data_IF_010378096586
#
_entry.id   IF_010378096586
#
_cell.length_a   1.000
_cell.length_b   1.000
_cell.length_c   1.000
_cell.angle_alpha   90.00
_cell.angle_beta   90.00
_cell.angle_gamma   90.00
#
_symmetry.space_group_name_H-M   'P 1'
#
loop_
_entity.id
_entity.type
_entity.pdbx_description
1 polymer ?
#
# COMPACT_ATOMS: atom_id res chain seq x y z
N UNK A 1 -10.92 -1.62 17.38
CA UNK A 1 -10.93 -0.63 16.23
C UNK A 1 -10.92 -2.22 14.80
N UNK A 2 -12.24 -1.78 13.90
CA UNK A 2 -11.87 -2.32 12.37
C UNK A 2 -11.01 -1.57 12.02
N UNK A 3 -9.53 -2.24 11.45
CA UNK A 3 -8.74 -1.21 10.55
C UNK A 3 -8.43 -2.54 9.11
N UNK A 4 -8.95 -1.54 8.35
CA UNK A 4 -8.87 -2.39 6.80
C UNK A 4 -7.42 -2.01 6.27
N UNK A 5 -6.55 -2.88 6.08
CA UNK A 5 -5.25 -2.30 5.21
C UNK A 5 -5.66 -2.94 3.99
N UNK A 6 -5.92 -1.91 2.71
CA UNK A 6 -5.67 -2.41 1.64
C UNK A 6 -4.41 -1.78 0.63
N UNK A 7 -3.75 -3.25 0.16
CA UNK A 7 -2.24 -3.23 -0.40
C UNK A 7 -2.18 -3.81 -1.50
N UNK A 8 -1.23 -3.96 -1.97
CA UNK A 8 -0.92 -5.09 -3.20
C UNK A 8 -0.09 -6.27 -2.56
N UNK A 9 0.83 -6.68 -3.35
CA UNK A 9 1.83 -8.02 -2.83
C UNK A 9 2.39 -7.72 -1.72
N UNK A 10 3.15 -6.74 -1.32
CA UNK A 10 3.84 -6.52 0.48
C UNK A 10 2.62 -6.08 0.89
N UNK A 11 1.34 -6.10 1.20
CA UNK A 11 0.32 -5.98 1.75
C UNK A 11 -0.16 -7.58 2.45
N UNK A 12 -0.52 -8.04 0.86
CA UNK A 12 -0.94 -9.76 0.84
C UNK A 12 0.54 -10.94 1.54
N UNK A 13 1.62 -10.51 1.90
CA UNK A 13 2.83 -10.59 2.20
C UNK A 13 3.80 -11.68 0.88
N UNK A 14 4.03 -11.07 0.00
CA UNK A 14 4.25 -12.02 -1.33
C UNK A 14 6.02 -12.22 -0.67
N UNK A 15 6.80 -13.72 -0.60
CA UNK A 15 7.91 -13.76 -0.62
C UNK A 15 8.77 -14.04 -1.95
N UNK A 16 9.99 -13.40 -1.44
CA UNK A 16 10.60 -12.96 -2.54
C UNK A 16 11.09 -14.27 -3.29
N UNK A 17 11.99 -15.41 -2.10
CA UNK A 17 12.09 -16.69 -2.35
C UNK A 17 11.26 -17.61 -3.02
N UNK A 18 9.99 -18.11 -3.13
CA UNK A 18 9.20 -19.03 -3.49
C UNK A 18 8.43 -18.43 -3.35
N UNK A 19 7.83 -17.44 -3.24
CA UNK A 19 6.38 -16.32 -3.84
C UNK A 19 5.19 -16.81 -3.13
N UNK A 20 5.48 -17.85 -1.83
CA UNK A 20 4.25 -18.22 -1.24
C UNK A 20 3.65 -16.89 -0.64
N UNK A 21 2.88 -16.87 0.40
CA UNK A 21 2.47 -15.93 1.27
C UNK A 21 3.26 -16.07 2.77
N UNK A 22 4.26 -14.95 3.13
CA UNK A 22 4.51 -14.80 4.28
C UNK A 22 3.70 -15.32 5.79
N UNK A 23 3.81 -16.07 6.86
CA UNK A 23 3.33 -16.38 7.43
C UNK A 23 3.38 -14.81 8.78
N UNK A 24 4.29 -14.11 8.70
CA UNK A 24 4.79 -13.14 9.72
C UNK A 24 4.61 -11.90 8.48
N UNK A 25 3.63 -11.86 7.66
CA UNK A 25 3.55 -10.54 6.98
C UNK A 25 3.44 -9.35 7.95
N UNK A 26 3.28 -7.86 7.43
CA UNK A 26 3.35 -6.70 8.54
C UNK A 26 2.21 -6.44 9.00
N UNK A 27 0.84 -6.67 8.15
CA UNK A 27 -0.35 -6.80 8.91
C UNK A 27 -0.61 -8.25 10.33
N UNK A 28 0.11 -8.95 9.92
CA UNK A 28 -0.32 -10.25 11.06
C UNK A 28 0.65 -9.89 11.98
N UNK A 29 2.05 -9.09 11.57
CA UNK A 29 2.56 -8.36 12.83
C UNK A 29 1.75 -7.48 13.70
N UNK A 30 1.00 -6.17 13.17
CA UNK A 30 0.27 -5.82 13.60
C UNK A 30 -1.05 -5.94 14.68
N UNK A 31 -1.07 -6.81 13.71
CA UNK A 31 -2.42 -7.45 14.83
C UNK A 31 -2.24 -8.02 15.88
N UNK A 32 -1.28 -8.83 15.96
CA UNK A 32 -0.16 -9.55 17.34
C UNK A 32 0.29 -8.15 18.24
N UNK A 33 0.09 -6.84 17.33
CA UNK A 33 0.49 -6.11 18.42
C UNK A 33 -0.06 -5.16 18.86
N UNK A 34 -1.49 -5.00 18.39
CA UNK A 34 -2.72 -4.23 18.66
C UNK A 34 -4.14 -5.62 18.73
N UNK A 35 -3.79 -6.36 19.88
CA UNK A 35 -4.65 -7.51 20.21
C UNK A 35 -6.32 -7.10 20.16
N UNK A 36 -6.67 -5.39 20.78
CA UNK A 36 -7.80 -5.10 21.05
C UNK A 36 -8.72 -4.90 19.49
N UNK A 37 -7.79 -4.98 18.91
CA UNK A 37 -8.18 -4.42 17.04
C UNK A 37 -7.96 -5.47 15.91
N UNK A 38 -9.15 -5.82 15.33
CA UNK A 38 -9.30 -6.52 14.32
C UNK A 38 -8.48 -5.65 13.14
N UNK A 39 -7.51 -6.63 12.58
CA UNK A 39 -6.71 -6.26 11.42
C UNK A 39 -7.77 -7.08 10.33
N UNK A 40 -7.85 -5.70 9.21
CA UNK A 40 -8.62 -6.81 7.74
C UNK A 40 -7.31 -6.63 6.97
N UNK A 41 -7.34 -7.75 5.99
CA UNK A 41 -6.11 -8.05 5.30
C UNK A 41 -7.01 -7.57 3.92
N UNK A 42 -6.68 -6.72 2.67
CA UNK A 42 -6.92 -6.34 1.79
C UNK A 42 -5.57 -6.48 0.79
N UNK A 43 -5.23 -7.37 0.83
CA UNK A 43 -3.51 -7.94 0.05
C UNK A 43 -3.65 -8.14 -1.21
N UNK A 44 -3.77 -7.35 -2.41
CA UNK A 44 -3.57 -8.80 -3.73
C UNK A 44 -2.61 -7.98 -4.46
N UNK A 45 -1.54 -8.92 -4.89
CA UNK A 45 -0.48 -8.93 -5.81
C UNK A 45 -1.25 -8.22 -7.06
N UNK A 46 -0.05 -7.51 -7.06
CA UNK A 46 -0.35 -6.85 -9.11
C UNK A 46 -0.55 -5.30 -8.49
N UNK A 47 -1.75 -5.28 -7.46
CA UNK A 47 -2.97 -4.13 -7.77
C UNK A 47 -1.96 -2.71 -7.94
N UNK A 48 -3.09 -2.60 -8.58
CA UNK A 48 -3.00 -1.01 -9.33
C UNK A 48 -3.89 0.02 -8.65
N UNK A 49 -3.10 1.29 -8.80
CA UNK A 49 -4.52 2.33 -8.07
C UNK A 49 -5.40 2.68 -9.40
N UNK A 50 -4.86 3.10 -10.34
CA UNK A 50 -6.12 3.47 -11.51
C UNK A 50 -5.17 2.64 -12.80
N UNK A 51 -4.12 2.24 -12.94
CA UNK A 51 -3.55 1.08 -14.49
C UNK A 51 -4.74 0.16 -14.56
N UNK A 52 -4.98 -0.13 -15.83
CA UNK A 52 -5.77 -0.90 -16.07
C UNK A 52 -5.02 -1.93 -17.13
N UNK A 53 -4.56 -3.55 -16.76
CA UNK A 53 -3.64 -4.59 -16.71
C UNK A 53 -4.93 -5.32 -17.85
N UNK A 54 -4.37 -5.10 -19.48
CA UNK A 54 -5.46 -5.75 -20.24
C UNK A 54 -5.42 -6.87 -20.03
N UNK A 55 -4.85 -7.82 -19.10
CA UNK A 55 -4.60 -9.36 -18.95
C UNK A 55 -5.38 -9.81 -17.69
N UNK A 56 -5.54 -8.84 -16.72
CA UNK A 56 -5.74 -8.88 -15.12
C UNK A 56 -6.51 -7.33 -14.78
N UNK A 57 -7.43 -7.11 -15.42
CA UNK A 57 -8.09 -5.29 -14.86
C UNK A 57 -8.76 -5.82 -13.79
N UNK A 58 -9.05 -6.57 -13.01
CA UNK A 58 -9.68 -6.93 -11.53
C UNK A 58 -8.63 -6.69 -10.57
N UNK A 59 -7.39 -6.05 -10.90
CA UNK A 59 -6.00 -5.65 -10.23
C UNK A 59 -6.15 -4.13 -9.99
N UNK A 60 -7.09 -3.23 -10.90
CA UNK A 60 -7.11 -1.94 -11.21
C UNK A 60 -8.11 -1.81 -9.04
N UNK A 61 -7.30 -0.84 -8.22
CA UNK A 61 -8.02 -0.59 -7.35
C UNK A 61 -9.54 0.65 -7.59
N UNK A 62 -9.10 1.61 -8.35
CA UNK A 62 -9.82 2.58 -8.76
C UNK A 62 -11.38 1.73 -9.16
N UNK A 63 -11.55 0.74 -9.73
CA UNK A 63 -12.89 -0.03 -9.88
C UNK A 63 -13.70 -0.97 -9.00
N UNK A 64 -12.54 -1.63 -8.12
CA UNK A 64 -13.26 -2.54 -6.82
C UNK A 64 -13.17 -1.74 -5.54
N UNK A 65 -12.74 -0.77 -5.42
CA UNK A 65 -12.36 0.01 -3.68
C UNK A 65 -13.71 0.04 -3.32
N UNK A 66 -15.11 0.58 -3.98
CA UNK A 66 -16.26 0.72 -3.58
C UNK A 66 -16.45 -0.51 -2.85
N UNK A 67 -16.68 -1.30 -3.57
CA UNK A 67 -17.13 -3.28 -3.10
C UNK A 67 -15.88 -3.63 -2.23
N UNK A 68 -14.93 -3.37 -2.26
CA UNK A 68 -13.97 -3.60 -0.86
C UNK A 68 -14.59 -2.71 0.21
N UNK A 69 -14.87 -1.17 0.64
CA UNK A 69 -15.17 -0.72 1.69
C UNK A 69 -16.67 -1.20 1.68
N UNK A 70 -17.90 -1.46 1.28
CA UNK A 70 -18.90 -1.91 1.24
C UNK A 70 -18.71 -3.07 1.83
N UNK A 71 -18.59 -4.50 1.56
CA UNK A 71 -17.65 -5.50 2.03
C UNK A 71 -17.78 -5.51 3.22
N UNK A 72 -17.14 -4.94 4.00
CA UNK A 72 -16.02 -4.76 5.38
C UNK A 72 -17.24 -3.57 6.00
N UNK A 73 -17.77 -2.97 5.64
CA UNK A 73 -18.62 -1.86 6.55
C UNK A 73 -19.03 -2.56 7.93
N UNK A 74 -18.82 -2.34 9.29
CA UNK A 74 -18.36 -0.97 9.32
C UNK A 74 -16.87 -0.87 9.51
N UNK A 75 -15.97 0.24 9.22
CA UNK A 75 -14.52 -0.10 9.73
C UNK A 75 -13.87 1.56 10.23
N UNK A 76 -13.66 1.49 11.11
CA UNK A 76 -13.11 2.70 11.91
C UNK A 76 -11.59 3.50 11.14
N UNK A 77 -11.04 2.56 10.33
CA UNK A 77 -9.54 3.17 9.83
C UNK A 77 -9.24 2.41 8.55
N UNK A 78 -9.28 3.22 7.60
CA UNK A 78 -8.69 2.44 6.29
C UNK A 78 -6.36 2.92 6.09
N UNK A 79 -5.85 1.79 6.09
CA UNK A 79 -4.72 2.02 5.97
C UNK A 79 -4.39 1.32 4.17
N UNK A 80 -4.15 2.40 3.26
CA UNK A 80 -4.34 2.08 1.94
C UNK A 80 -2.25 3.03 1.75
N UNK A 81 -1.94 1.53 1.20
CA UNK A 81 -0.22 0.78 0.79
C UNK A 81 -0.34 0.38 -0.11
N UNK A 82 -0.34 1.80 -1.41
CA UNK A 82 -0.21 1.09 -3.05
C UNK A 82 0.55 1.87 -3.47
N UNK A 83 1.08 1.39 -5.27
CA UNK A 83 1.47 2.69 -6.25
C UNK A 83 2.75 1.68 -6.73
N UNK A 84 3.51 0.70 -6.20
CA UNK A 84 4.29 -0.18 -6.58
C UNK A 84 4.06 -0.46 -8.49
N UNK A 85 3.30 -1.25 -8.47
CA UNK A 85 2.48 -1.81 -9.41
C UNK A 85 2.33 -0.62 -10.66
N UNK A 86 2.24 0.30 -10.14
CA UNK A 86 2.13 2.03 -11.62
C UNK A 86 3.34 2.12 -12.26
N UNK A 87 4.60 1.36 -11.20
CA UNK A 87 5.91 1.86 -11.61
C UNK A 87 6.23 1.03 -12.99
N UNK A 88 5.71 -0.60 -13.03
CA UNK A 88 5.38 -1.07 -14.02
C UNK A 88 5.62 -0.25 -15.50
N UNK A 89 6.69 -0.82 -16.51
CA UNK A 89 7.08 -0.04 -17.95
C UNK A 89 5.96 -0.39 -18.95
N UNK A 90 4.98 -1.34 -18.45
CA UNK A 90 3.84 -1.36 -19.45
C UNK A 90 2.94 -0.21 -18.75
N UNK A 91 2.89 0.58 -17.95
CA UNK A 91 2.25 1.81 -17.82
C UNK A 91 3.07 2.91 -17.66
N UNK A 92 3.05 3.89 -18.73
CA UNK A 92 3.83 5.11 -18.95
C UNK A 92 3.25 6.40 -17.87
N UNK A 93 3.57 5.78 -16.51
CA UNK A 93 3.51 6.62 -15.16
C UNK A 93 4.58 7.36 -14.81
N UNK A 94 4.04 8.62 -13.93
CA UNK A 94 4.98 9.52 -13.14
C UNK A 94 4.31 9.39 -11.70
N UNK A 95 5.34 9.70 -10.92
CA UNK A 95 4.56 9.67 -9.31
C UNK A 95 3.61 10.33 -8.75
N UNK A 96 3.89 12.26 -9.47
CA UNK A 96 2.43 13.21 -9.57
C UNK A 96 1.20 12.19 -10.25
N UNK A 97 1.33 11.80 -11.07
CA UNK A 97 -0.06 10.69 -11.98
C UNK A 97 -0.80 9.65 -10.63
N UNK A 98 0.66 8.71 -10.09
CA UNK A 98 -0.08 8.25 -8.98
C UNK A 98 -0.58 8.56 -7.85
N UNK A 99 -0.13 10.10 -7.69
CA UNK A 99 -0.74 10.36 -6.61
C UNK A 99 -1.77 10.91 -6.78
N UNK A 100 -2.60 11.61 -8.23
CA UNK A 100 -3.74 11.71 -8.78
C UNK A 100 -4.90 10.45 -8.24
N UNK A 101 -3.99 9.20 -8.47
CA UNK A 101 -4.88 8.27 -7.76
C UNK A 101 -5.08 7.38 -6.45
N UNK A 102 -4.24 7.80 -5.56
CA UNK A 102 -3.87 8.11 -4.18
C UNK A 102 -5.82 9.48 -4.20
N UNK A 103 -5.66 10.20 -4.89
CA UNK A 103 -6.15 11.14 -4.52
C UNK A 103 -8.13 10.98 -5.00
N UNK A 104 -7.92 9.99 -5.96
CA UNK A 104 -9.37 9.10 -6.41
C UNK A 104 -9.65 8.59 -4.69
N UNK A 105 -8.98 7.86 -4.93
CA UNK A 105 -9.05 6.65 -3.56
C UNK A 105 -9.65 7.40 -2.41
N UNK A 106 -9.03 8.66 -2.05
CA UNK A 106 -9.38 9.48 -0.73
C UNK A 106 -10.83 10.08 -1.04
N UNK A 107 -11.16 10.51 -2.21
CA UNK A 107 -12.38 10.90 -2.28
C UNK A 107 -13.50 10.27 -2.06
N UNK A 108 -13.18 8.12 -2.43
CA UNK A 108 -14.10 7.52 -2.75
C UNK A 108 -14.52 7.03 -0.92
N UNK A 109 -13.08 7.05 -0.46
CA UNK A 109 -12.96 6.38 1.00
C UNK A 109 -13.87 7.48 2.22
N UNK A 110 -13.32 8.83 1.93
CA UNK A 110 -14.29 9.82 2.29
C UNK A 110 -15.25 10.36 2.39
N UNK A 111 -15.55 9.85 0.92
CA UNK A 111 -17.29 10.20 0.76
C UNK A 111 -18.95 9.87 1.86
N UNK A 112 -19.23 10.48 2.51
CA UNK A 112 -19.82 9.89 3.80
C UNK A 112 -20.90 9.11 3.22
N UNK A 113 -21.41 9.03 2.03
CA UNK A 113 -22.69 8.53 1.38
C UNK A 113 -22.37 7.39 0.82
N UNK A 114 -20.68 6.83 0.99
CA UNK A 114 -20.45 5.47 1.26
C UNK A 114 -20.85 4.81 2.15
N UNK A 115 -20.94 5.74 3.92
CA UNK A 115 -21.15 4.93 4.84
C UNK A 115 -22.42 4.51 5.56
N UNK A 116 -23.93 4.75 4.76
CA UNK A 116 -24.99 4.79 4.94
C UNK A 116 -24.96 5.62 6.46
N UNK A 117 -25.09 4.86 7.52
CA UNK A 117 -25.11 5.26 9.20
C UNK A 117 -24.05 4.80 9.74
N UNK A 118 -22.65 4.82 9.28
CA UNK A 118 -21.77 4.67 9.60
C UNK A 118 -20.72 5.94 9.89
N UNK A 119 -20.11 6.01 10.63
CA UNK A 119 -19.01 6.71 10.55
C UNK A 119 -18.06 6.68 9.68
N UNK A 120 -17.41 8.07 8.63
CA UNK A 120 -16.64 8.00 7.89
C UNK A 120 -15.37 7.54 8.32
N UNK A 121 -14.32 6.68 7.98
CA UNK A 121 -13.15 5.87 8.79
C UNK A 121 -12.62 7.21 8.63
N UNK A 122 -11.40 7.19 9.54
CA UNK A 122 -9.94 7.83 9.43
C UNK A 122 -9.00 7.10 8.35
N UNK A 123 -8.49 7.42 7.84
CA UNK A 123 -7.32 7.43 6.84
C UNK A 123 -6.13 7.39 6.90
N UNK A 124 -5.25 6.44 6.69
CA UNK A 124 -3.42 6.69 6.93
C UNK A 124 -3.46 5.98 5.39
N UNK A 125 -2.69 7.37 4.74
CA UNK A 125 -1.77 7.12 3.06
C UNK A 125 -0.64 6.48 3.91
N UNK A 126 0.00 4.88 3.01
CA UNK A 126 1.32 4.91 3.27
C UNK A 126 1.90 4.82 1.74
N UNK A 127 3.31 5.82 1.93
CA UNK A 127 4.03 5.65 0.49
C UNK A 127 4.65 4.65 0.97
N UNK A 128 4.63 3.32 -0.48
CA UNK A 128 5.34 1.49 -0.07
C UNK A 128 6.53 1.85 -0.18
N UNK A 129 7.50 0.88 0.52
CA UNK A 129 8.66 0.57 0.16
C UNK A 129 9.51 0.56 -1.15
N UNK A 130 10.54 1.24 -1.00
CA UNK A 130 11.07 1.74 -2.50
C UNK A 130 11.37 0.26 -3.29
N UNK A 131 11.52 0.55 -4.57
CA UNK A 131 11.90 -0.50 -5.62
C UNK A 131 13.85 -0.52 -5.87
N UNK A 132 14.29 -1.14 -5.38
CA UNK A 132 15.74 -1.04 -5.34
C UNK A 132 16.61 -0.64 -6.12
N UNK A 133 17.89 0.08 -6.23
CA UNK A 133 18.45 0.44 -7.14
C UNK A 133 19.09 -0.95 -8.28
N UNK A 134 19.33 -2.00 -7.61
CA UNK A 134 20.12 -3.25 -7.74
C UNK A 134 18.61 -3.98 -8.93
N UNK A 135 17.31 -3.49 -8.99
CA UNK A 135 16.70 -3.85 -10.01
C UNK A 135 17.37 -3.51 -11.25
N UNK A 136 18.07 -2.63 -11.77
CA UNK A 136 18.66 -2.34 -12.70
C UNK A 136 19.98 -2.57 -12.98
N UNK A 137 20.45 -3.33 -11.71
CA UNK A 137 21.86 -4.03 -12.23
C UNK A 137 22.41 -5.38 -11.61
N UNK A 138 21.63 -5.93 -11.02
CA UNK A 138 21.14 -7.10 -10.52
C UNK A 138 20.11 -8.10 -10.94
N UNK A 139 19.05 -7.33 -11.53
CA UNK A 139 17.76 -7.63 -11.89
C UNK A 139 17.02 -8.17 -10.63
N UNK A 140 16.17 -9.82 -10.97
CA UNK A 140 15.58 -10.05 -10.31
C UNK A 140 14.00 -11.10 -11.00
N UNK A 141 13.35 -11.46 -10.76
CA UNK A 141 12.43 -12.28 -11.04
C UNK A 141 11.40 -11.47 -11.81
N UNK A 142 11.35 -9.82 -11.47
CA UNK A 142 10.40 -9.39 -11.96
C UNK A 142 10.92 -8.09 -12.81
N UNK A 143 12.36 -8.13 -12.67
CA UNK A 143 13.53 -6.94 -13.89
C UNK A 143 12.95 -6.64 -15.25
N UNK A 144 11.76 -7.72 -15.56
CA UNK A 144 11.30 -7.38 -16.94
C UNK A 144 10.28 -6.49 -16.79
N UNK A 145 9.27 -5.95 -15.59
CA UNK A 145 8.39 -5.27 -15.71
C UNK A 145 8.85 -4.15 -14.77
N UNK A 146 10.13 -3.86 -14.64
CA UNK A 146 10.94 -2.94 -13.96
C UNK A 146 12.13 -2.36 -14.58
N UNK A 147 11.81 -0.77 -15.06
CA UNK A 147 13.15 -0.01 -15.32
C UNK A 147 13.95 0.96 -14.78
N UNK A 148 14.67 2.06 -14.87
CA UNK A 148 15.36 2.82 -14.26
C UNK A 148 14.18 4.10 -13.85
N UNK A 149 13.29 3.91 -15.20
CA UNK A 149 12.16 5.08 -14.45
C UNK A 149 11.03 4.70 -13.25
N UNK A 150 10.91 3.10 -13.21
CA UNK A 150 10.60 2.76 -12.29
C UNK A 150 10.93 2.96 -10.86
N UNK A 151 12.25 2.73 -11.01
CA UNK A 151 12.94 2.99 -9.77
C UNK A 151 13.34 4.49 -9.48
N UNK A 152 13.68 5.19 -10.15
CA UNK A 152 13.62 6.90 -9.71
C UNK A 152 12.10 7.22 -9.85
N UNK A 153 10.82 6.69 -9.94
CA UNK A 153 9.62 7.66 -9.89
C UNK A 153 9.38 6.78 -8.31
N UNK A 154 9.98 5.70 -8.02
CA UNK A 154 9.34 5.41 -6.57
C UNK A 154 10.00 5.63 -5.78
N UNK A 155 11.26 6.53 -5.59
CA UNK A 155 12.15 7.74 -4.83
C UNK A 155 11.07 8.92 -4.94
N UNK A 156 9.89 9.25 -5.57
CA UNK A 156 9.25 10.24 -5.59
C UNK A 156 7.88 10.44 -4.79
N UNK A 157 7.16 8.63 -4.99
CA UNK A 157 5.95 8.39 -4.96
C UNK A 157 5.86 9.11 -3.07
N UNK A 158 6.90 8.96 -2.20
CA UNK A 158 6.65 9.60 -0.72
C UNK A 158 5.98 11.24 -0.88
N UNK A 159 6.87 11.61 -1.21
CA UNK A 159 6.97 13.42 -1.66
C UNK A 159 5.66 13.99 -1.80
N UNK A 160 4.99 13.08 -3.24
CA UNK A 160 3.35 13.89 -3.87
C UNK A 160 2.71 13.08 -3.10
N UNK A 161 2.34 11.72 -2.32
CA UNK A 161 1.94 11.39 -1.32
C UNK A 161 1.16 12.61 -0.22
N UNK A 162 2.25 12.82 -0.12
CA UNK A 162 2.55 13.68 0.92
C UNK A 162 1.78 15.02 1.30
N UNK A 163 2.02 15.50 -0.22
CA UNK A 163 1.08 17.23 -1.03
C UNK A 163 -0.01 16.51 -0.99
N UNK A 164 -0.83 15.21 -1.36
CA UNK A 164 -2.09 15.13 -1.09
C UNK A 164 -2.52 14.62 0.08
N UNK A 165 -1.70 14.53 1.41
CA UNK A 165 -2.61 14.28 2.83
C UNK A 165 -2.66 15.89 2.83
N UNK A 166 -1.60 16.37 2.59
CA UNK A 166 -1.80 17.76 3.22
C UNK A 166 -3.04 18.59 3.07
N UNK A 167 -3.32 18.16 1.20
CA UNK A 167 -4.42 18.48 0.95
C UNK A 167 -5.34 18.47 1.56
N UNK A 168 -5.95 17.47 1.99
CA UNK A 168 -7.23 16.53 2.99
C UNK A 168 -7.13 16.56 4.05
N UNK A 169 -5.91 17.09 4.63
CA UNK A 169 -5.45 16.69 6.14
C UNK A 169 -5.75 15.58 6.75
N UNK A 170 -4.64 14.91 6.16
CA UNK A 170 -4.87 13.05 6.37
C UNK A 170 -3.42 12.82 6.52
N UNK A 171 -3.81 12.34 7.75
CA UNK A 171 -2.47 10.94 7.91
C UNK A 171 -1.68 10.50 6.83
N UNK A 172 -0.37 10.57 7.11
CA UNK A 172 1.00 10.18 5.98
C UNK A 172 1.60 9.42 6.91
N UNK A 173 2.39 8.05 5.94
CA UNK A 173 3.90 7.60 6.39
C UNK A 173 4.11 6.82 5.03
N UNK A 174 5.92 7.32 5.02
CA UNK A 174 6.63 6.83 3.87
C UNK A 174 6.80 5.31 4.74
N UNK A 175 6.61 4.06 3.80
CA UNK A 175 6.99 3.00 4.44
C UNK A 175 8.59 2.67 4.40
N UNK A 176 9.48 3.88 3.14
CA UNK A 176 10.50 3.60 2.92
C UNK A 176 11.86 3.55 3.77
N UNK A 177 11.41 4.57 4.71
CA UNK A 177 12.37 5.18 6.24
C UNK A 177 12.24 3.89 7.37
N UNK A 178 11.18 2.86 6.98
CA UNK A 178 10.92 1.98 8.30
C UNK A 178 11.67 0.58 7.49
N UNK A 179 11.38 0.34 6.02
CA UNK A 179 11.43 -1.07 5.83
C UNK A 179 12.20 -1.13 3.88
N UNK A 180 12.54 -1.81 3.88
CA UNK A 180 12.94 -1.98 2.37
C UNK A 180 12.51 -3.44 1.72
N UNK A 181 13.16 -3.16 0.16
CA UNK A 181 12.59 -4.40 -0.57
C UNK A 181 14.30 -5.41 0.11
N UNK A 182 14.13 -7.01 -0.28
CA UNK A 182 14.80 -7.60 -0.51
C UNK A 182 15.58 -7.69 -1.78
N UNK A 183 16.98 -8.18 -1.15
CA UNK A 183 17.77 -8.01 -2.47
C UNK A 183 17.69 -9.30 -3.57
N UNK A 184 16.70 -10.64 -2.86
CA UNK A 184 16.61 -11.67 -4.20
C UNK A 184 15.37 -10.89 -4.97
N UNK A 185 14.93 -9.64 -5.19
CA UNK A 185 13.84 -9.62 -6.15
C UNK A 185 13.87 -8.14 -6.39
N UNK A 186 14.06 -7.51 -5.92
CA UNK A 186 14.54 -6.12 -5.54
C UNK A 186 13.00 -5.12 -5.77
N UNK A 187 11.97 -5.70 -5.12
CA UNK A 187 10.39 -5.69 -5.23
C UNK A 187 9.84 -5.81 -3.36
N UNK A 188 10.05 -6.88 -3.31
CA UNK A 188 9.00 -7.23 -2.15
C UNK A 188 10.00 -7.44 -0.99
N UNK A 189 9.32 -7.37 -0.03
CA UNK A 189 10.02 -7.47 1.54
C UNK A 189 10.17 -9.06 2.20
N UNK A 190 11.55 -8.81 2.67
CA UNK A 190 11.27 -10.38 3.80
C UNK A 190 10.34 -10.46 4.95
N UNK A 191 10.53 -11.16 5.72
CA UNK A 191 10.26 -11.03 6.65
C UNK A 191 10.65 -10.32 7.91
N UNK A 192 11.60 -9.49 7.71
CA UNK A 192 12.93 -8.56 8.78
C UNK A 192 11.90 -7.79 8.43
N UNK A 193 11.94 -7.03 7.13
CA UNK A 193 11.57 -5.93 6.38
C UNK A 193 9.78 -5.43 6.67
N UNK A 194 8.89 -7.03 7.00
CA UNK A 194 7.97 -7.28 6.97
C UNK A 194 7.09 -6.82 8.56
N UNK A 195 8.74 -7.28 9.57
CA UNK A 195 8.27 -7.55 10.86
C UNK A 195 8.63 -5.29 10.65
N UNK A 196 9.76 -4.92 10.40
CA UNK A 196 9.95 -3.20 11.08
C UNK A 196 8.81 -2.46 10.67
N UNK A 197 8.35 -3.02 9.36
CA UNK A 197 7.26 -2.12 8.89
C UNK A 197 5.40 -2.07 9.59
N UNK A 198 5.19 -3.96 10.18
CA UNK A 198 4.34 -3.92 11.39
C UNK A 198 4.43 -3.09 12.42
N UNK A 199 6.12 -2.55 13.20
CA UNK A 199 5.90 -2.26 14.24
C UNK A 199 6.04 -0.49 13.88
N UNK A 200 6.59 0.08 13.12
CA UNK A 200 6.63 1.76 12.31
C UNK A 200 4.75 2.00 12.45
N UNK A 201 4.11 0.78 11.44
CA UNK A 201 2.57 1.06 11.74
C UNK A 201 1.81 0.66 12.85
N UNK A 202 2.32 -0.27 13.92
CA UNK A 202 1.79 -0.02 15.15
C UNK A 202 1.94 1.09 15.90
N UNK A 203 3.09 1.92 15.99
CA UNK A 203 4.11 2.86 16.68
C UNK A 203 2.33 4.29 16.21
N UNK A 204 2.83 4.36 14.67
CA UNK A 204 1.99 5.48 13.98
C UNK A 204 0.49 5.16 14.63
N UNK A 205 -0.14 4.30 14.35
CA UNK A 205 -1.58 4.04 14.77
C UNK A 205 -1.84 4.47 16.30
N UNK A 206 -0.88 3.75 16.80
CA UNK A 206 -1.10 4.55 18.62
C UNK A 206 -1.06 6.13 18.58
N UNK A 207 0.14 7.00 17.72
CA UNK A 207 -0.16 8.40 18.35
C UNK A 207 -1.34 8.63 17.73
N UNK A 208 -1.88 8.39 16.61
CA UNK A 208 -3.34 8.61 16.01
C UNK A 208 -4.30 8.76 17.16
N UNK A 209 -5.05 8.23 17.98
CA UNK A 209 -5.80 7.81 18.72
C UNK A 209 -5.45 7.78 20.41
N UNK A 210 -3.93 8.44 20.58
CA UNK A 210 -3.98 8.98 21.94
C UNK A 210 -4.10 10.59 21.43
N UNK A 211 -4.80 11.26 20.60
CA UNK A 211 -5.19 12.55 20.21
C UNK A 211 -6.56 12.13 20.02
#
# INVERSE_FOLDING_TARGET
MRILCIGDSNTWGYDPVDGFRHKNRWTRVLANLMTEHEIIEEGLNGRTILSVDPYMPERCLIHNLKLILMSHKPVDMVVLMVGSNELKNIFPCTAKYIAQGIEECVKIILNKDMWDRFNVPKLLVVSPILIRDEMITNGGAFAWEFDETSVRESKLLAEEYKKICEKYQLEFMDASLYAEASLVDNLHMDEENHKKLGHALCDKLKQLWME
#
